data_IF_949157009618
#
_entry.id   IF_949157009618
#
_cell.length_a   1.000
_cell.length_b   1.000
_cell.length_c   1.000
_cell.angle_alpha   90.00
_cell.angle_beta   90.00
_cell.angle_gamma   90.00
#
_symmetry.space_group_name_H-M   'P 1'
#
loop_
_entity.id
_entity.type
_entity.pdbx_description
1 polymer ?
#
# COMPACT_ATOMS: atom_id res chain seq x y z
N UNK A 1 -25.10 10.20 -28.72
CA UNK A 1 -24.30 9.50 -29.52
C UNK A 1 -22.74 9.46 -28.64
N UNK A 2 -22.24 10.43 -28.04
CA UNK A 2 -21.11 10.32 -26.86
C UNK A 2 -20.96 9.24 -25.80
N UNK A 3 -22.18 8.87 -25.28
CA UNK A 3 -22.33 7.83 -24.26
C UNK A 3 -21.97 6.60 -24.65
N UNK A 4 -22.17 6.08 -25.85
CA UNK A 4 -22.01 4.80 -26.15
C UNK A 4 -20.84 4.84 -26.57
N UNK A 5 -19.93 5.27 -26.96
CA UNK A 5 -18.25 5.45 -27.50
C UNK A 5 -17.37 4.67 -26.25
N UNK A 6 -17.96 5.24 -24.65
CA UNK A 6 -17.19 5.16 -23.44
C UNK A 6 -17.27 3.62 -22.57
N UNK A 7 -18.21 2.76 -23.79
CA UNK A 7 -18.68 1.34 -23.17
C UNK A 7 -17.72 0.42 -23.66
N UNK A 8 -17.02 0.95 -24.84
CA UNK A 8 -16.68 0.44 -26.51
C UNK A 8 -14.64 0.64 -26.03
N UNK A 9 -14.55 0.46 -25.41
CA UNK A 9 -13.15 1.26 -24.87
C UNK A 9 -12.73 -0.15 -24.43
N UNK A 10 -11.94 -1.15 -24.73
CA UNK A 10 -11.51 -2.26 -24.10
C UNK A 10 -10.37 -1.59 -22.83
N UNK A 11 -10.67 -1.18 -21.86
CA UNK A 11 -10.01 -1.22 -20.81
C UNK A 11 -8.88 -2.51 -20.67
N UNK A 12 -7.83 -2.70 -21.47
CA UNK A 12 -6.93 -3.13 -21.18
C UNK A 12 -6.55 -3.50 -19.74
N UNK A 13 -7.00 -4.26 -19.33
CA UNK A 13 -6.63 -4.74 -17.61
C UNK A 13 -5.73 -5.37 -17.66
N UNK A 14 -4.51 -4.63 -17.54
CA UNK A 14 -3.01 -5.10 -17.12
C UNK A 14 -3.56 -5.83 -15.69
N UNK A 15 -3.67 -6.37 -15.28
CA UNK A 15 -3.27 -7.21 -13.94
C UNK A 15 -1.98 -6.93 -13.29
N UNK A 16 -1.90 -5.98 -12.81
CA UNK A 16 -0.50 -5.87 -11.96
C UNK A 16 -0.15 -7.39 -10.93
N UNK A 17 1.03 -7.76 -11.54
CA UNK A 17 1.60 -9.07 -11.07
C UNK A 17 2.50 -9.16 -9.86
N UNK A 18 0.90 -9.15 -8.96
CA UNK A 18 1.46 -9.34 -7.24
C UNK A 18 1.75 -10.67 -7.19
N UNK A 19 3.07 -10.58 -7.10
CA UNK A 19 3.83 -12.41 -6.42
C UNK A 19 3.72 -12.25 -5.44
N UNK A 20 2.56 -13.43 -4.69
CA UNK A 20 2.76 -13.93 -3.46
C UNK A 20 3.76 -14.71 -2.91
N UNK A 21 4.72 -14.25 -2.40
CA UNK A 21 6.20 -15.00 -2.05
C UNK A 21 5.61 -16.10 -0.90
N UNK A 22 6.28 -16.68 -1.16
CA UNK A 22 6.24 -17.61 -0.67
C UNK A 22 8.21 -17.75 -0.20
N UNK A 23 8.27 -17.46 1.32
CA UNK A 23 9.59 -17.23 1.74
C UNK A 23 10.27 -18.55 1.39
N UNK A 24 11.75 -18.30 0.81
CA UNK A 24 12.34 -19.43 0.02
C UNK A 24 12.85 -20.15 1.75
N UNK A 25 13.74 -18.97 2.25
CA UNK A 25 14.51 -19.54 3.47
C UNK A 25 14.10 -19.03 4.53
N UNK A 26 14.04 -19.73 5.84
CA UNK A 26 13.77 -19.02 7.40
C UNK A 26 14.52 -19.48 8.19
N UNK A 27 14.65 -18.84 9.39
CA UNK A 27 15.81 -19.04 10.73
C UNK A 27 15.03 -18.42 12.18
N UNK A 28 14.48 -19.57 12.82
CA UNK A 28 14.39 -18.39 14.35
C UNK A 28 15.40 -18.62 15.28
N UNK A 29 15.97 -17.26 15.26
CA UNK A 29 16.30 -16.91 16.74
C UNK A 29 15.93 -16.47 18.40
N UNK A 30 16.18 -16.61 18.99
CA UNK A 30 15.92 -15.94 20.26
C UNK A 30 15.62 -14.53 20.25
N UNK A 31 14.85 -13.84 21.30
CA UNK A 31 14.73 -12.56 21.26
C UNK A 31 15.89 -11.72 21.60
N UNK A 32 15.83 -10.91 20.32
CA UNK A 32 17.07 -9.57 20.74
C UNK A 32 16.48 -9.19 22.55
N UNK A 33 17.42 -9.11 23.48
CA UNK A 33 17.55 -7.89 24.00
C UNK A 33 17.17 -6.76 23.71
N UNK A 34 16.36 -5.98 24.42
CA UNK A 34 16.25 -4.45 24.13
C UNK A 34 18.24 -3.99 24.56
N UNK A 35 18.72 -3.13 23.46
CA UNK A 35 19.89 -3.04 23.94
C UNK A 35 20.83 -3.79 23.42
N UNK A 36 20.89 -4.96 23.05
CA UNK A 36 21.74 -6.13 22.56
C UNK A 36 22.44 -4.98 21.26
N UNK A 37 23.91 -5.78 21.17
CA UNK A 37 24.35 -5.64 19.80
C UNK A 37 23.44 -6.02 18.60
N UNK A 38 23.22 -5.74 17.24
CA UNK A 38 22.59 -5.81 16.53
C UNK A 38 23.41 -7.54 15.74
N UNK A 39 22.62 -8.29 16.45
CA UNK A 39 23.07 -9.72 15.90
C UNK A 39 22.90 -9.62 13.91
N UNK A 40 23.77 -10.32 14.01
CA UNK A 40 24.15 -10.53 12.48
C UNK A 40 23.33 -11.83 11.84
N UNK A 41 22.94 -11.68 10.69
CA UNK A 41 22.13 -12.63 9.65
C UNK A 41 22.51 -14.16 10.25
N UNK A 42 20.95 -14.51 11.06
CA UNK A 42 21.18 -16.02 11.32
C UNK A 42 21.56 -16.94 10.04
N UNK A 43 22.09 -18.04 9.95
CA UNK A 43 21.92 -19.47 9.41
C UNK A 43 20.73 -20.05 8.69
N UNK A 44 20.44 -19.50 7.61
CA UNK A 44 18.80 -19.90 7.52
C UNK A 44 18.70 -20.98 6.75
N UNK A 45 17.68 -21.94 7.38
CA UNK A 45 17.24 -23.29 6.79
C UNK A 45 15.91 -23.12 6.13
N UNK A 46 16.40 -23.76 4.45
CA UNK A 46 15.23 -23.15 3.02
C UNK A 46 14.74 -25.02 3.28
N UNK A 47 14.09 -25.53 4.27
CA UNK A 47 12.97 -26.44 4.01
C UNK A 47 11.58 -26.34 3.57
N UNK A 48 11.07 -27.19 3.17
CA UNK A 48 10.05 -27.38 2.63
C UNK A 48 8.46 -27.24 4.21
N UNK A 49 8.32 -26.25 4.39
CA UNK A 49 7.39 -26.47 5.35
C UNK A 49 7.41 -24.92 6.38
N UNK A 50 5.78 -24.61 6.78
CA UNK A 50 6.14 -23.22 7.78
C UNK A 50 7.04 -23.69 9.03
N UNK A 51 7.67 -22.95 9.92
CA UNK A 51 8.56 -23.73 11.17
C UNK A 51 7.12 -23.61 11.85
N UNK A 52 7.95 -24.69 12.94
CA UNK A 52 6.28 -24.96 14.15
C UNK A 52 5.80 -23.96 15.03
N UNK A 53 4.62 -23.79 15.23
CA UNK A 53 3.91 -22.56 15.73
C UNK A 53 4.57 -22.27 16.73
N UNK A 54 5.01 -23.00 17.87
CA UNK A 54 4.91 -22.40 19.35
C UNK A 54 6.58 -21.99 19.68
N UNK A 55 7.58 -21.76 18.56
CA UNK A 55 9.08 -21.86 18.82
C UNK A 55 8.80 -20.22 18.15
N UNK A 56 8.19 -19.54 17.04
CA UNK A 56 8.42 -17.86 16.41
C UNK A 56 7.50 -17.31 17.10
N UNK A 57 6.52 -17.36 18.60
CA UNK A 57 5.76 -16.88 19.00
C UNK A 57 6.27 -16.31 19.98
N UNK A 58 7.31 -16.74 20.52
CA UNK A 58 8.19 -16.35 21.90
C UNK A 58 9.64 -16.11 21.41
N UNK A 59 9.94 -16.21 19.81
CA UNK A 59 11.04 -15.78 19.59
C UNK A 59 11.25 -14.96 18.52
N UNK A 60 12.41 -14.37 17.67
CA UNK A 60 12.29 -13.51 16.38
C UNK A 60 12.17 -14.88 15.23
N UNK A 61 11.72 -14.89 14.19
CA UNK A 61 11.12 -15.43 13.14
C UNK A 61 12.29 -14.57 11.59
N UNK A 62 12.90 -14.59 11.44
CA UNK A 62 13.66 -14.45 10.02
C UNK A 62 12.94 -15.28 8.87
N UNK A 63 13.23 -14.28 7.62
CA UNK A 63 12.70 -14.88 6.72
C UNK A 63 13.58 -14.18 5.34
N UNK A 64 14.29 -14.86 4.60
CA UNK A 64 15.21 -14.73 3.47
C UNK A 64 14.48 -14.47 2.38
N UNK A 65 14.11 -14.02 1.84
CA UNK A 65 13.31 -13.54 0.10
C UNK A 65 14.34 -13.16 -0.86
N UNK A 66 14.71 -14.46 -1.75
CA UNK A 66 15.20 -14.09 -3.16
C UNK A 66 14.66 -13.15 -3.92
N UNK A 67 15.30 -12.49 -5.14
CA UNK A 67 14.76 -11.81 -5.74
C UNK A 67 15.34 -12.21 -7.39
N UNK A 68 15.41 -13.50 -7.43
CA UNK A 68 15.88 -14.71 -8.35
C UNK A 68 14.93 -14.46 -9.48
N UNK A 69 13.54 -14.52 -8.52
CA UNK A 69 12.17 -14.86 -9.43
C UNK A 69 11.78 -13.97 -9.59
N UNK A 70 11.72 -12.38 -9.31
CA UNK A 70 11.57 -11.15 -9.84
C UNK A 70 12.22 -10.50 -10.84
N UNK A 71 11.52 -10.89 -12.33
CA UNK A 71 12.48 -10.44 -13.52
C UNK A 71 12.92 -9.57 -13.59
N UNK A 72 13.69 -8.64 -13.15
CA UNK A 72 14.51 -7.39 -13.69
C UNK A 72 14.34 -6.50 -14.76
N UNK A 73 14.10 -7.76 -16.05
CA UNK A 73 14.13 -7.29 -17.08
C UNK A 73 12.78 -6.80 -17.54
N UNK A 74 11.55 -7.18 -16.74
CA UNK A 74 10.23 -7.13 -16.58
C UNK A 74 9.39 -5.68 -16.21
N UNK A 75 10.90 -5.60 -15.05
CA UNK A 75 10.00 -4.65 -13.50
C UNK A 75 11.25 -3.80 -13.21
N UNK A 76 11.82 -3.06 -14.77
CA UNK A 76 13.05 -1.97 -14.77
C UNK A 76 12.73 -0.89 -13.80
N UNK A 77 11.49 -0.98 -13.11
CA UNK A 77 11.07 0.73 -12.60
C UNK A 77 12.00 1.69 -11.58
N UNK A 78 12.64 2.78 -11.78
CA UNK A 78 13.78 3.21 -11.18
C UNK A 78 13.59 3.16 -9.51
N UNK A 79 12.78 2.82 -8.98
CA UNK A 79 12.06 2.64 -7.20
C UNK A 79 12.45 1.06 -7.04
N UNK A 80 12.55 0.16 -7.94
CA UNK A 80 12.78 -1.22 -7.24
C UNK A 80 11.94 -1.62 -6.64
N UNK A 81 11.69 -2.82 -6.17
CA UNK A 81 10.08 -3.79 -5.54
C UNK A 81 10.28 -3.38 -4.22
N UNK A 82 8.81 -3.33 -4.01
CA UNK A 82 8.50 -2.49 -2.86
C UNK A 82 7.85 -3.95 -2.12
N UNK A 83 8.69 -4.06 -0.92
CA UNK A 83 7.96 -5.21 0.12
C UNK A 83 6.77 -4.59 0.94
N UNK A 84 5.78 -5.39 0.67
CA UNK A 84 3.99 -5.55 1.28
C UNK A 84 3.96 -6.07 1.89
N UNK A 85 3.85 -5.92 3.28
CA UNK A 85 3.76 -6.83 4.20
C UNK A 85 1.93 -6.90 5.13
N UNK A 86 1.50 -7.89 4.58
CA UNK A 86 -0.49 -8.00 4.97
C UNK A 86 -0.37 -8.21 6.56
N UNK A 87 -1.45 -7.72 7.21
CA UNK A 87 -1.90 -8.12 8.53
C UNK A 87 -1.92 -9.32 8.96
N UNK A 88 -0.46 -9.18 10.02
CA UNK A 88 -0.28 -10.50 10.99
C UNK A 88 -0.14 -9.83 12.36
N UNK A 89 -0.46 -10.14 13.16
CA UNK A 89 -0.14 -9.51 15.03
C UNK A 89 1.24 -10.32 15.30
N UNK A 90 2.12 -9.05 15.43
CA UNK A 90 3.87 -9.01 15.62
C UNK A 90 3.86 -7.66 16.82
N UNK A 91 5.26 -7.54 17.85
CA UNK A 91 5.28 -6.87 18.31
C UNK A 91 6.20 -5.78 17.82
N UNK A 92 7.62 -6.61 16.33
CA UNK A 92 8.49 -5.39 15.90
C UNK A 92 8.88 -6.07 14.45
N UNK A 93 8.67 -5.31 13.01
CA UNK A 93 8.78 -6.07 12.67
C UNK A 93 10.03 -4.82 11.77
N UNK A 94 11.58 -5.68 11.52
CA UNK A 94 12.27 -5.19 10.74
C UNK A 94 13.01 -5.83 9.05
N UNK A 95 13.49 -5.07 7.74
CA UNK A 95 13.31 -5.15 6.85
C UNK A 95 14.70 -4.76 6.58
N UNK A 96 15.48 -5.75 6.41
CA UNK A 96 16.69 -5.48 5.40
C UNK A 96 16.93 -5.71 3.82
N UNK A 97 17.47 -4.54 3.71
CA UNK A 97 17.68 -4.78 2.04
C UNK A 97 18.95 -5.12 1.68
N UNK A 98 19.51 -5.50 1.44
CA UNK A 98 20.85 -6.10 1.08
C UNK A 98 21.25 -6.02 -0.73
N UNK A 99 22.24 -5.44 -0.65
CA UNK A 99 22.81 -5.04 -2.27
C UNK A 99 23.74 -5.60 -2.53
N UNK A 100 24.01 -5.93 -3.90
CA UNK A 100 25.36 -6.09 -4.46
C UNK A 100 26.85 -6.20 -4.30
N UNK A 101 26.95 -4.72 -3.72
CA UNK A 101 28.03 -4.63 -2.89
C UNK A 101 28.09 -4.90 -1.71
N UNK A 102 27.45 -5.70 -0.74
CA UNK A 102 27.11 -6.44 0.42
C UNK A 102 26.59 -5.29 1.30
N UNK A 103 26.36 -4.17 0.71
CA UNK A 103 25.54 -2.69 1.68
C UNK A 103 24.22 -3.15 2.39
N UNK A 104 24.20 -3.26 3.71
CA UNK A 104 22.51 -3.65 4.20
C UNK A 104 21.68 -1.94 4.57
N UNK A 105 20.54 -1.94 4.24
CA UNK A 105 19.75 -1.02 4.84
C UNK A 105 19.10 -1.59 5.47
N UNK A 106 18.47 -0.97 6.88
CA UNK A 106 17.23 -1.54 7.63
C UNK A 106 16.35 -0.47 7.87
N UNK A 107 14.86 -1.27 8.01
CA UNK A 107 14.08 -0.21 7.77
C UNK A 107 13.15 -0.67 9.22
N UNK A 108 12.80 0.03 9.78
CA UNK A 108 11.75 -1.01 11.17
C UNK A 108 10.60 -0.34 11.39
N UNK A 109 9.63 -0.80 11.72
CA UNK A 109 8.37 -0.37 12.33
C UNK A 109 8.10 -1.35 13.69
N UNK A 110 7.14 -0.70 14.48
CA UNK A 110 7.17 -1.13 15.98
C UNK A 110 5.35 -1.50 15.81
N UNK A 111 4.67 -2.33 16.43
CA UNK A 111 3.42 -2.36 16.95
C UNK A 111 2.64 -0.91 16.92
N UNK A 112 1.62 -0.81 16.60
CA UNK A 112 1.41 0.46 16.45
C UNK A 112 1.72 1.97 15.98
N UNK A 113 3.05 2.01 15.77
CA UNK A 113 4.24 2.61 15.36
C UNK A 113 4.53 2.56 13.89
N UNK A 114 3.94 2.43 12.53
CA UNK A 114 4.24 1.97 11.45
C UNK A 114 4.59 3.27 10.84
N UNK A 115 4.48 4.49 11.60
CA UNK A 115 5.25 5.83 10.62
C UNK A 115 4.23 5.92 9.15
N UNK A 116 5.42 6.48 8.40
CA UNK A 116 4.70 6.53 6.79
C UNK A 116 5.09 5.23 5.92
N UNK A 117 5.40 3.97 6.47
CA UNK A 117 4.89 2.85 6.06
C UNK A 117 3.67 2.41 6.19
N UNK A 118 2.83 3.04 6.78
CA UNK A 118 0.78 2.43 6.70
C UNK A 118 0.74 2.55 4.65
N UNK A 119 -0.04 1.34 4.18
CA UNK A 119 -0.85 1.72 3.11
C UNK A 119 -2.25 1.31 3.82
N UNK A 120 -3.28 1.59 2.72
CA UNK A 120 -4.65 1.58 2.91
C UNK A 120 -4.72 0.31 2.87
N UNK A 121 -5.82 -0.99 3.36
CA UNK A 121 -5.92 -2.01 3.88
C UNK A 121 -5.22 -2.76 4.90
N UNK A 122 -4.77 -1.91 5.51
CA UNK A 122 -3.75 -2.36 6.16
C UNK A 122 -2.52 -3.30 6.40
N UNK A 123 -1.74 -2.45 5.13
CA UNK A 123 -0.63 -3.40 4.70
C UNK A 123 0.90 -2.19 4.86
N UNK A 124 1.61 -2.84 4.96
CA UNK A 124 2.95 -1.92 5.83
C UNK A 124 3.46 -2.34 3.80
N UNK A 125 3.90 -1.07 3.93
CA UNK A 125 4.98 -0.96 2.60
C UNK A 125 6.19 -0.72 3.00
N UNK A 126 7.35 -1.37 2.67
CA UNK A 126 8.91 -1.15 2.36
C UNK A 126 9.34 -0.32 1.27
N UNK A 127 10.17 -0.10 1.16
CA UNK A 127 10.36 0.34 -0.28
C UNK A 127 12.37 0.94 -0.12
N UNK A 128 12.97 -0.07 -0.69
CA UNK A 128 14.40 -0.12 -0.63
C UNK A 128 14.67 1.54 -0.96
N UNK A 129 16.07 2.13 -0.26
CA UNK A 129 16.49 3.50 -0.64
C UNK A 129 16.77 3.55 -2.28
N UNK A 130 16.69 4.26 -2.94
CA UNK A 130 17.17 4.26 -4.27
C UNK A 130 18.72 4.42 -4.50
N UNK A 131 18.95 3.26 -5.53
CA UNK A 131 20.59 3.28 -4.94
C UNK A 131 21.68 2.76 -6.72
N UNK A 132 22.70 2.88 -6.89
CA UNK A 132 22.78 2.29 -8.58
C UNK A 132 23.22 0.83 -8.27
N UNK A 133 23.25 0.37 -7.14
CA UNK A 133 23.74 -0.85 -7.30
C UNK A 133 22.35 -1.86 -6.75
N UNK A 134 22.03 -2.72 -7.67
CA UNK A 134 21.21 -3.77 -7.54
C UNK A 134 20.68 -4.25 -6.30
N UNK A 135 19.62 -4.80 -5.54
CA UNK A 135 19.19 -5.08 -4.66
C UNK A 135 19.66 -6.57 -5.44
N UNK A 136 20.10 -7.32 -4.35
CA UNK A 136 20.32 -8.54 -4.15
C UNK A 136 19.32 -9.36 -3.32
N UNK A 137 19.01 -9.50 -2.17
CA UNK A 137 17.71 -9.86 -1.44
C UNK A 137 17.78 -9.25 -0.20
N UNK A 138 16.55 -9.58 0.01
CA UNK A 138 15.65 -9.27 0.98
C UNK A 138 15.20 -9.82 2.08
N UNK A 139 16.15 -9.37 3.64
CA UNK A 139 16.05 -10.10 4.57
C UNK A 139 14.73 -9.33 5.39
N UNK A 140 13.79 -10.38 6.08
CA UNK A 140 12.82 -9.65 7.18
C UNK A 140 12.79 -10.53 8.51
N UNK A 141 12.81 -10.09 9.68
CA UNK A 141 12.80 -10.54 10.78
C UNK A 141 10.89 -9.90 11.48
N UNK A 142 10.55 -10.74 12.03
CA UNK A 142 9.18 -10.55 13.19
C UNK A 142 9.58 -11.34 14.31
N UNK A 143 9.59 -9.94 15.03
CA UNK A 143 9.10 -10.67 17.02
C UNK A 143 8.15 -10.67 17.15
N UNK A 144 8.16 -12.25 17.96
CA UNK A 144 6.70 -12.32 18.22
C UNK A 144 5.45 -12.43 17.58
N UNK A 145 5.43 -13.06 16.07
CA UNK A 145 4.42 -13.59 15.74
C UNK A 145 3.46 -14.54 15.72
N UNK A 146 2.41 -13.81 15.54
CA UNK A 146 0.92 -14.47 15.93
C UNK A 146 0.93 -16.17 15.08
N UNK A 147 1.35 -16.13 13.81
CA UNK A 147 0.89 -16.93 12.86
C UNK A 147 1.51 -16.41 11.34
N UNK A 148 2.64 -17.65 11.19
CA UNK A 148 3.06 -17.61 10.06
C UNK A 148 2.17 -18.22 8.74
N UNK A 149 1.09 -18.51 8.67
CA UNK A 149 0.27 -19.33 7.86
C UNK A 149 -0.43 -18.00 7.27
N UNK A 150 -0.86 -16.90 8.29
CA UNK A 150 -1.30 -16.21 7.92
C UNK A 150 -0.57 -14.96 7.27
N UNK A 151 0.82 -15.25 7.61
CA UNK A 151 1.26 -14.04 6.94
C UNK A 151 1.40 -13.62 5.27
N UNK A 152 1.31 -12.98 4.83
CA UNK A 152 1.30 -12.35 3.08
C UNK A 152 2.24 -11.65 3.44
N UNK A 153 3.48 -12.07 2.42
CA UNK A 153 4.49 -11.22 1.46
C UNK A 153 3.96 -11.11 0.45
N UNK A 154 3.87 -10.06 0.19
CA UNK A 154 3.90 -9.55 -1.86
C UNK A 154 5.33 -8.65 -2.04
N UNK A 155 5.64 -9.15 -3.15
CA UNK A 155 6.51 -7.70 -3.95
C UNK A 155 6.12 -7.28 -5.31
N UNK A 156 5.36 -6.02 -4.94
CA UNK A 156 5.07 -5.26 -5.96
C UNK A 156 5.77 -3.87 -6.49
N UNK A 157 5.40 -3.35 -7.90
CA UNK A 157 6.19 -2.56 -8.70
C UNK A 157 5.94 -1.36 -8.22
N UNK A 158 6.51 0.30 -7.38
CA UNK A 158 5.99 0.92 -7.28
C UNK A 158 4.71 1.70 -8.18
N UNK A 159 5.46 1.64 -9.72
CA UNK A 159 5.06 2.08 -10.59
C UNK A 159 3.32 1.47 -10.66
N UNK A 160 3.04 0.15 -10.39
CA UNK A 160 1.85 -0.85 -10.80
C UNK A 160 0.73 0.16 -9.66
N UNK A 161 1.66 0.21 -8.16
CA UNK A 161 1.12 0.71 -7.07
C UNK A 161 0.30 1.91 -7.26
N UNK A 162 0.93 3.18 -8.11
CA UNK A 162 0.46 4.43 -8.78
C UNK A 162 -0.62 4.45 -9.47
N UNK A 163 -0.31 3.44 -10.33
CA UNK A 163 -1.44 3.24 -11.46
C UNK A 163 -2.57 2.79 -10.76
N UNK A 164 -2.86 2.00 -9.89
CA UNK A 164 -4.08 1.19 -9.41
C UNK A 164 -4.90 2.54 -8.52
N UNK A 165 -3.67 3.51 -7.92
CA UNK A 165 -4.06 4.36 -7.50
C UNK A 165 -4.83 5.27 -8.17
N UNK A 166 -4.37 5.70 -8.83
CA UNK A 166 -4.78 7.16 -10.03
C UNK A 166 -5.86 6.39 -11.07
N UNK A 167 -6.14 5.51 -11.13
CA UNK A 167 -7.19 4.57 -12.04
C UNK A 167 -8.57 4.57 -10.99
N UNK A 168 -8.61 4.12 -10.08
CA UNK A 168 -9.48 3.98 -9.03
C UNK A 168 -9.71 5.70 -8.36
N UNK A 169 -8.97 6.40 -8.29
CA UNK A 169 -9.05 7.62 -8.05
C UNK A 169 -10.20 8.72 -9.63
N UNK A 170 -9.86 8.56 -10.83
CA UNK A 170 -10.27 8.69 -11.87
C UNK A 170 -11.53 8.03 -11.96
N UNK A 171 -12.15 6.89 -11.97
CA UNK A 171 -12.79 6.25 -11.56
C UNK A 171 -14.03 6.36 -10.82
N UNK A 172 -13.83 7.12 -9.58
CA UNK A 172 -14.60 7.68 -8.81
C UNK A 172 -15.16 8.95 -9.51
N UNK A 173 -14.04 9.76 -9.44
CA UNK A 173 -14.46 11.49 -10.05
C UNK A 173 -15.22 11.17 -10.86
N UNK A 174 -14.90 9.91 -12.12
CA UNK A 174 -15.55 10.01 -12.97
C UNK A 174 -17.36 9.89 -12.51
N UNK A 175 -17.11 8.55 -11.71
CA UNK A 175 -18.86 8.39 -10.81
C UNK A 175 -19.63 9.49 -10.16
N UNK A 176 -18.69 10.64 -9.93
CA UNK A 176 -19.16 11.75 -8.89
C UNK A 176 -19.44 12.42 -10.01
N UNK A 177 -19.03 12.88 -11.14
CA UNK A 177 -19.14 13.72 -12.26
C UNK A 177 -20.66 13.20 -13.21
N UNK A 178 -20.66 11.82 -12.94
CA UNK A 178 -22.03 11.18 -13.98
C UNK A 178 -23.17 11.43 -12.94
N UNK A 179 -23.00 11.11 -11.52
CA UNK A 179 -24.07 11.76 -10.25
C UNK A 179 -24.17 12.84 -10.48
N UNK A 180 -23.53 14.26 -10.17
CA UNK A 180 -23.66 15.46 -10.38
C UNK A 180 -24.43 15.77 -11.66
N UNK A 181 -24.15 15.06 -13.09
CA UNK A 181 -24.40 15.63 -14.13
C UNK A 181 -26.23 15.43 -14.24
N UNK A 182 -26.45 13.95 -13.93
CA UNK A 182 -27.79 13.41 -13.79
C UNK A 182 -28.53 13.81 -13.00
N UNK A 183 -27.90 14.57 -11.54
CA UNK A 183 -28.52 15.16 -10.61
C UNK A 183 -29.33 16.38 -10.99
N UNK A 184 -28.59 17.40 -12.32
CA UNK A 184 -28.86 18.45 -12.56
C UNK A 184 -30.01 17.74 -13.30
N UNK A 185 -29.86 16.94 -14.34
CA UNK A 185 -30.68 16.60 -15.70
C UNK A 185 -32.05 16.51 -14.66
N UNK A 186 -32.24 15.33 -13.76
CA UNK A 186 -33.56 15.21 -12.96
C UNK A 186 -34.15 16.22 -12.34
N UNK A 187 -33.23 17.41 -11.87
CA UNK A 187 -33.36 18.58 -11.30
C UNK A 187 -34.22 19.32 -12.16
N UNK A 188 -33.48 19.27 -13.54
CA UNK A 188 -34.54 20.42 -14.51
C UNK A 188 -35.46 19.98 -15.26
N UNK A 189 -35.85 18.75 -15.67
CA UNK A 189 -36.58 17.89 -15.40
C UNK A 189 -37.79 17.77 -14.12
N UNK A 190 -38.10 17.66 -13.16
CA UNK A 190 -38.58 18.08 -12.03
C UNK A 190 -39.02 19.52 -12.31
N UNK A 191 -38.37 20.40 -12.49
CA UNK A 191 -38.74 21.83 -12.54
C UNK A 191 -39.66 21.76 -13.68
N UNK A 192 -39.60 21.26 -15.28
CA UNK A 192 -39.97 21.65 -16.34
C UNK A 192 -41.62 20.72 -16.04
N UNK A 193 -41.41 19.64 -15.69
CA UNK A 193 -42.74 18.41 -15.66
C UNK A 193 -43.11 18.54 -14.42
N UNK A 194 -42.88 18.93 -13.74
CA UNK A 194 -43.15 18.99 -12.25
C UNK A 194 -43.61 17.26 -11.60
N UNK A 195 -42.34 16.87 -12.00
CA UNK A 195 -42.57 15.21 -11.78
C UNK A 195 -42.05 14.62 -9.98
N UNK A 196 -42.69 14.56 -9.35
CA UNK A 196 -41.93 14.05 -8.04
C UNK A 196 -40.83 12.64 -7.60
N UNK A 197 -41.10 12.28 -8.52
CA UNK A 197 -40.32 11.02 -8.41
C UNK A 197 -38.99 11.48 -9.26
N UNK A 198 -38.71 12.75 -9.53
CA UNK A 198 -37.66 12.45 -10.42
C UNK A 198 -36.69 13.62 -9.06
N UNK A 199 -37.23 14.58 -8.31
CA UNK A 199 -36.92 15.61 -7.03
C UNK A 199 -36.60 14.42 -5.98
N UNK A 200 -37.15 13.25 -6.08
CA UNK A 200 -36.47 11.81 -5.23
C UNK A 200 -35.29 11.54 -5.80
N UNK A 201 -35.39 11.62 -7.00
CA UNK A 201 -33.80 10.97 -7.47
C UNK A 201 -33.24 12.04 -7.29
N UNK A 202 -33.19 13.16 -7.38
CA UNK A 202 -31.94 14.50 -7.28
C UNK A 202 -31.79 14.72 -5.54
N UNK A 203 -32.62 14.30 -4.86
CA UNK A 203 -32.39 14.35 -3.71
C UNK A 203 -31.12 13.49 -3.13
N UNK A 204 -31.38 11.87 -3.51
CA UNK A 204 -30.86 11.04 -3.00
C UNK A 204 -29.42 11.35 -3.81
N UNK A 205 -29.15 11.02 -5.25
CA UNK A 205 -27.48 11.70 -5.54
C UNK A 205 -26.96 12.81 -4.86
N UNK A 206 -27.29 13.89 -4.77
CA UNK A 206 -27.41 15.14 -4.25
C UNK A 206 -26.76 14.77 -2.21
N UNK A 207 -27.08 13.97 -1.90
CA UNK A 207 -26.90 12.98 -0.56
C UNK A 207 -25.70 12.45 -0.91
N UNK A 208 -25.60 11.40 -1.64
CA UNK A 208 -24.32 10.34 -1.68
C UNK A 208 -23.30 11.10 -2.38
N UNK A 209 -23.64 12.52 -2.80
CA UNK A 209 -22.27 13.56 -3.37
C UNK A 209 -21.55 14.40 -2.05
N UNK A 210 -22.41 14.84 -1.15
CA UNK A 210 -22.05 15.67 -0.23
C UNK A 210 -21.77 14.43 1.02
N UNK A 211 -21.73 13.34 1.15
CA UNK A 211 -21.15 11.94 1.85
C UNK A 211 -20.25 11.90 1.59
N UNK A 212 -19.41 11.64 -0.21
CA UNK A 212 -18.66 11.15 -0.19
C UNK A 212 -17.33 12.46 -0.57
N UNK A 213 -18.31 13.74 -0.64
CA UNK A 213 -17.04 14.96 0.03
C UNK A 213 -16.71 15.52 1.29
N UNK A 214 -17.94 14.78 2.41
CA UNK A 214 -17.57 15.19 3.57
C UNK A 214 -16.47 14.27 4.30
N UNK A 215 -16.33 12.78 3.77
CA UNK A 215 -15.49 11.84 4.16
C UNK A 215 -14.46 12.30 3.96
N UNK A 216 -14.10 12.71 3.16
CA UNK A 216 -12.32 13.42 2.52
C UNK A 216 -11.96 14.38 3.45
N UNK A 217 -13.33 15.86 3.68
CA UNK A 217 -13.02 16.64 4.70
C UNK A 217 -13.23 16.20 5.95
N UNK A 218 -13.79 15.06 6.71
CA UNK A 218 -13.19 14.48 8.03
C UNK A 218 -12.36 13.73 8.33
N UNK A 219 -11.77 13.14 7.47
CA UNK A 219 -10.10 12.78 7.50
C UNK A 219 -9.20 13.86 7.37
N UNK A 220 -9.28 14.81 6.20
CA UNK A 220 -7.97 16.36 6.63
C UNK A 220 -8.13 16.63 8.21
N UNK A 221 -9.38 16.69 8.52
CA UNK A 221 -9.66 17.46 9.38
C UNK A 221 -8.95 16.29 10.88
N UNK A 222 -9.15 15.38 11.18
CA UNK A 222 -9.16 14.20 12.29
C UNK A 222 -7.34 14.36 12.30
N UNK A 223 -6.73 14.89 11.03
CA UNK A 223 -5.23 14.50 11.55
C UNK A 223 -4.66 15.71 12.25
N UNK A 224 -5.52 16.86 13.00
CA UNK A 224 -5.26 17.52 13.80
C UNK A 224 -5.22 17.38 15.52
N UNK A 225 -5.49 16.20 15.89
CA UNK A 225 -6.18 15.82 17.21
C UNK A 225 -5.43 14.89 17.47
N UNK A 226 -4.37 14.42 17.11
CA UNK A 226 -3.44 12.97 18.26
C UNK A 226 -2.56 14.22 19.13
N UNK A 227 -3.07 14.58 20.03
CA UNK A 227 -2.19 14.44 21.66
C UNK A 227 -1.05 13.43 21.63
N UNK A 228 -0.02 13.63 21.10
CA UNK A 228 1.50 12.96 21.77
C UNK A 228 2.55 12.69 20.58
N UNK A 229 2.29 12.75 19.04
CA UNK A 229 3.27 12.49 18.32
C UNK A 229 4.43 13.95 18.05
N UNK A 230 5.10 14.22 18.26
CA UNK A 230 6.23 15.11 17.76
C UNK A 230 5.73 15.35 16.75
N UNK A 231 5.72 16.87 16.30
CA UNK A 231 5.63 17.54 15.00
C UNK A 231 6.99 16.96 13.93
N UNK A 232 6.25 16.28 12.95
CA UNK A 232 6.96 15.95 11.79
C UNK A 232 5.82 16.26 10.88
N UNK A 233 6.22 17.23 9.64
CA UNK A 233 5.29 17.87 8.95
C UNK A 233 4.76 16.68 8.25
N UNK A 234 3.65 16.26 7.71
CA UNK A 234 3.08 15.75 6.60
C UNK A 234 3.59 16.28 5.43
N UNK A 235 3.99 16.32 4.80
CA UNK A 235 4.36 17.14 3.29
C UNK A 235 3.08 17.50 3.47
N UNK A 236 2.77 18.42 2.23
CA UNK A 236 1.25 18.49 2.03
C UNK A 236 0.37 17.63 0.84
N UNK A 237 -0.69 17.40 0.98
CA UNK A 237 -1.40 16.90 0.37
C UNK A 237 -2.12 18.01 -0.47
N UNK A 238 -1.12 18.50 -1.11
CA UNK A 238 -2.07 19.78 -1.81
C UNK A 238 -1.75 19.15 -3.54
N UNK A 239 -2.65 19.36 -4.22
CA UNK A 239 -2.46 19.08 -5.99
C UNK A 239 -1.22 19.56 -6.55
N UNK A 240 -0.78 18.36 -7.31
CA UNK A 240 0.45 18.71 -7.95
C UNK A 240 -0.69 19.45 -9.19
N UNK A 241 0.20 21.01 -9.02
CA UNK A 241 -0.48 21.84 -10.25
C UNK A 241 0.39 21.45 -11.30
N UNK A 242 -0.08 20.59 -12.57
CA UNK A 242 0.85 21.22 -13.62
C UNK A 242 0.86 22.46 -14.17
N UNK A 243 2.10 22.59 -15.18
CA UNK A 243 2.34 23.71 -15.18
C UNK A 243 2.82 24.69 -14.39
N UNK A 244 4.28 24.72 -14.52
CA UNK A 244 5.20 26.04 -15.07
C UNK A 244 6.65 25.61 -15.58
N UNK A 245 6.52 25.07 -16.77
CA UNK A 245 8.29 25.45 -17.62
C UNK A 245 8.35 26.56 -17.36
N UNK A 246 9.55 26.47 -17.83
CA UNK A 246 10.64 27.58 -18.39
C UNK A 246 11.43 28.37 -17.14
N UNK A 247 12.60 29.13 -17.69
CA UNK A 247 13.75 28.45 -18.84
C UNK A 247 14.50 27.68 -18.64
#
# INVERSE_FOLDING_TARGET
MLVLLIFALPVAASAATSHVLAPTCHAVTPLAHPGAPEAGFPHFTCADGAPERSRYQRSSLWYRIGLAQWDRANHAAEGGPVLMVGTSRFDRLEVYFRYADGEVRRQSVVQGDFGGHWRAGGQIAFEPPVRDQPLADIVVRFDRLASARLLRLRLVDVEDLNWQATALAVAVGGALVLLAVGAIYNLTLALTAHRQFALWQSGWAGVMFVWGACGRSWRCSSGREWPGLRRRRCAPCCPVSPWRWQP
#
